data_IF_531163209544
#
_entry.id   IF_531163209544
#
_cell.length_a   1.000
_cell.length_b   1.000
_cell.length_c   1.000
_cell.angle_alpha   90.00
_cell.angle_beta   90.00
_cell.angle_gamma   90.00
#
_symmetry.space_group_name_H-M   'P 1'
#
loop_
_entity.id
_entity.type
_entity.pdbx_description
1 polymer ?
#
# COMPACT_ATOMS: atom_id res chain seq x y z
N UNK A 1 -2.66 -13.35 -19.70
CA UNK A 1 -1.48 -12.50 -18.18
C UNK A 1 -2.01 -12.61 -16.91
N UNK A 2 -1.84 -13.03 -15.81
CA UNK A 2 -2.25 -13.52 -14.31
C UNK A 2 -2.43 -12.19 -13.90
N UNK A 3 -3.17 -11.86 -13.06
CA UNK A 3 -3.90 -10.72 -12.44
C UNK A 3 -2.92 -10.91 -10.70
N UNK A 4 -2.60 -9.86 -10.24
CA UNK A 4 -1.65 -10.30 -9.03
C UNK A 4 -2.64 -9.65 -7.74
N UNK A 5 -2.90 -9.92 -6.59
CA UNK A 5 -3.76 -9.58 -5.60
C UNK A 5 -2.61 -9.39 -4.40
N UNK A 6 -2.60 -8.38 -3.98
CA UNK A 6 -1.70 -8.10 -2.45
C UNK A 6 -2.47 -7.60 -1.24
N UNK A 7 -2.17 -8.49 -0.44
CA UNK A 7 -2.83 -7.75 1.31
C UNK A 7 -1.38 -7.91 1.90
N UNK A 8 -1.75 -6.86 2.42
CA UNK A 8 -0.56 -5.86 3.33
C UNK A 8 -0.65 -5.31 4.30
N UNK A 9 -0.05 -5.71 5.08
CA UNK A 9 -0.41 -4.91 6.99
C UNK A 9 0.76 -3.94 6.98
N UNK A 10 0.07 -2.22 7.74
CA UNK A 10 1.39 -1.50 7.61
C UNK A 10 1.38 -1.32 9.64
N UNK A 11 1.75 -0.98 10.22
CA UNK A 11 1.47 -0.30 11.73
C UNK A 11 2.09 0.81 11.51
N UNK A 12 1.83 1.45 12.28
CA UNK A 12 2.44 3.31 12.69
C UNK A 12 3.38 3.21 13.20
N UNK A 13 4.61 3.68 13.43
CA UNK A 13 6.26 3.57 14.22
C UNK A 13 6.49 4.77 15.25
N UNK A 14 7.03 4.26 16.24
CA UNK A 14 7.00 4.76 17.05
C UNK A 14 7.53 6.21 17.17
N UNK A 15 7.00 7.60 17.61
CA UNK A 15 7.00 8.80 17.53
C UNK A 15 6.55 8.85 16.27
N UNK A 16 5.56 8.31 15.56
CA UNK A 16 4.12 8.74 14.74
C UNK A 16 3.13 8.35 15.10
N UNK A 17 2.85 9.54 14.61
CA UNK A 17 0.61 9.37 14.79
C UNK A 17 -0.52 8.81 13.43
N UNK A 18 -1.06 8.01 13.67
CA UNK A 18 -2.27 7.75 12.38
C UNK A 18 -2.59 8.70 11.71
N UNK A 19 -2.63 9.91 11.82
CA UNK A 19 -2.95 11.07 11.52
C UNK A 19 -2.19 11.39 10.42
N UNK A 20 -0.36 11.59 10.77
CA UNK A 20 0.81 11.72 9.66
C UNK A 20 0.66 10.58 8.93
N UNK A 21 -0.01 9.59 9.89
CA UNK A 21 0.19 8.33 8.07
C UNK A 21 -0.83 8.49 7.13
N UNK A 22 -2.05 9.08 7.87
CA UNK A 22 -3.12 8.93 6.97
C UNK A 22 -2.83 10.01 5.88
N UNK A 23 -2.36 11.47 6.20
CA UNK A 23 -2.17 12.45 5.41
C UNK A 23 -1.21 12.07 4.39
N UNK A 24 0.05 11.08 4.76
CA UNK A 24 1.37 10.69 3.61
C UNK A 24 0.36 9.53 2.87
N UNK A 25 -0.31 8.95 3.50
CA UNK A 25 -0.59 7.90 2.40
C UNK A 25 -1.84 7.88 1.64
N UNK A 26 -2.32 9.06 1.53
CA UNK A 26 -3.64 9.65 0.61
C UNK A 26 -3.08 10.07 -0.52
N UNK A 27 -1.81 10.69 -0.05
CA UNK A 27 -1.14 11.26 -1.50
C UNK A 27 0.00 10.23 -1.98
N UNK A 28 0.09 9.09 -1.33
CA UNK A 28 0.39 7.90 -2.16
C UNK A 28 -0.46 7.54 -2.93
N UNK A 29 -1.89 7.26 -2.54
CA UNK A 29 -2.73 6.98 -2.96
C UNK A 29 -2.99 7.79 -4.01
N UNK A 30 -2.87 8.62 -4.04
CA UNK A 30 -3.50 9.38 -5.58
C UNK A 30 -2.76 9.42 -6.19
N UNK A 31 -1.71 9.14 -6.27
CA UNK A 31 -0.29 8.76 -7.45
C UNK A 31 -0.18 7.10 -8.04
N UNK A 32 -0.85 6.80 -6.70
CA UNK A 32 -0.53 4.94 -7.16
C UNK A 32 -1.71 4.26 -7.82
N UNK A 33 -3.19 5.11 -7.77
CA UNK A 33 -3.89 4.97 -8.36
C UNK A 33 -3.66 5.25 -9.88
N UNK A 34 -2.80 6.27 -10.54
CA UNK A 34 -2.50 6.61 -11.41
C UNK A 34 -1.81 5.81 -12.58
N UNK A 35 -1.30 4.83 -11.38
CA UNK A 35 -0.30 3.73 -12.54
C UNK A 35 -0.69 3.02 -13.46
N UNK A 36 -0.30 2.82 -14.84
CA UNK A 36 -0.48 2.12 -15.84
C UNK A 36 -0.99 0.67 -15.43
N UNK A 37 -0.06 -0.08 -14.54
CA UNK A 37 -0.59 -1.31 -13.80
C UNK A 37 -1.73 -1.45 -13.21
N UNK A 38 -1.94 -0.40 -12.21
CA UNK A 38 -2.79 -0.67 -10.71
C UNK A 38 -4.03 -0.74 -11.56
N UNK A 39 -5.14 -1.68 -10.77
CA UNK A 39 -6.23 -2.02 -10.81
C UNK A 39 -6.92 -1.38 -9.91
N UNK A 40 -6.48 -1.83 -8.30
CA UNK A 40 -6.86 -1.63 -7.18
C UNK A 40 -6.08 -1.30 -6.41
N UNK A 41 -5.75 -0.08 -6.10
CA UNK A 41 -5.42 0.29 -4.18
C UNK A 41 -6.21 0.66 -3.19
N UNK A 42 -6.51 -0.03 -2.34
CA UNK A 42 -7.45 0.60 -1.02
C UNK A 42 -6.56 0.50 0.08
N UNK A 43 -6.51 1.27 1.05
CA UNK A 43 -5.89 1.57 2.00
C UNK A 43 -7.29 1.70 3.12
N UNK A 44 -6.91 0.73 4.16
CA UNK A 44 -7.93 0.39 5.52
C UNK A 44 -7.79 0.88 6.82
N UNK A 45 -7.87 1.43 7.45
CA UNK A 45 -7.93 1.62 8.80
C UNK A 45 -8.47 0.57 9.56
N UNK A 46 -7.70 -0.05 10.48
CA UNK A 46 -8.48 -0.90 11.61
C UNK A 46 -9.14 -0.03 12.38
N UNK A 47 -10.56 -0.53 12.90
CA UNK A 47 -11.18 0.28 13.34
C UNK A 47 -10.74 0.22 14.88
N UNK A 48 -10.44 -1.05 15.64
CA UNK A 48 -9.88 -1.38 16.60
C UNK A 48 -8.53 -0.69 17.12
N UNK A 49 -8.14 -0.63 16.10
CA UNK A 49 -6.58 -0.37 16.48
C UNK A 49 -5.88 0.62 15.54
N UNK A 50 -6.20 1.71 15.59
CA UNK A 50 -5.98 2.98 14.65
C UNK A 50 -4.59 3.06 13.79
N UNK A 51 -3.67 2.63 14.63
CA UNK A 51 -2.20 2.34 14.47
C UNK A 51 -1.76 1.43 13.33
N UNK A 52 -2.82 0.70 13.04
CA UNK A 52 -3.20 -0.45 11.95
C UNK A 52 -3.42 -0.31 10.60
N UNK A 53 -2.70 -0.32 9.32
CA UNK A 53 -3.72 -0.12 7.64
C UNK A 53 -3.15 -1.44 7.35
N UNK A 54 -4.50 -1.95 6.22
CA UNK A 54 -4.15 -2.72 5.19
C UNK A 54 -4.63 -1.79 4.52
N UNK A 55 -3.49 -3.08 3.03
CA UNK A 55 -3.55 -2.15 2.17
C UNK A 55 -4.22 -3.19 1.19
N UNK A 56 -5.52 -3.30 0.22
CA UNK A 56 -6.23 -4.37 -0.43
C UNK A 56 -5.41 -4.24 -2.11
N UNK A 57 -4.76 -4.30 -2.81
CA UNK A 57 -4.28 -4.27 -4.34
C UNK A 57 -4.37 -5.01 -4.81
N UNK A 58 -5.04 -4.64 -6.47
CA UNK A 58 -4.81 -5.82 -7.71
C UNK A 58 -3.62 -4.72 -8.68
N UNK A 59 -3.17 -5.58 -8.76
CA UNK A 59 -1.98 -5.64 -10.27
C UNK A 59 -2.20 -6.38 -11.63
N UNK A 60 -2.04 -5.49 -13.12
CA UNK A 60 -2.30 -6.11 -13.80
C UNK A 60 -0.93 -7.75 -14.12
N UNK A 61 0.07 -7.24 -13.02
CA UNK A 61 1.45 -8.25 -13.39
C UNK A 61 2.18 -7.97 -11.88
N UNK A 62 2.81 -8.65 -12.45
CA UNK A 62 4.11 -8.82 -11.71
C UNK A 62 5.11 -7.76 -11.50
N UNK A 63 5.31 -7.29 -13.07
CA UNK A 63 5.88 -6.24 -13.76
C UNK A 63 5.16 -4.99 -12.91
N UNK A 64 3.91 -4.86 -13.35
CA UNK A 64 3.60 -3.89 -12.86
C UNK A 64 3.87 -3.51 -11.34
N UNK A 65 3.33 -4.34 -10.37
CA UNK A 65 4.00 -4.16 -8.83
C UNK A 65 5.18 -3.69 -8.88
N UNK A 66 5.90 -4.29 -9.18
CA UNK A 66 7.79 -4.48 -9.14
C UNK A 66 8.06 -2.62 -10.13
N UNK A 67 7.22 -2.30 -10.71
CA UNK A 67 7.44 -0.98 -10.76
C UNK A 67 6.51 0.01 -10.21
N UNK A 68 5.47 -0.22 -9.45
CA UNK A 68 5.20 0.52 -8.34
C UNK A 68 6.05 0.74 -7.20
N UNK A 69 7.05 -0.44 -7.08
CA UNK A 69 7.58 -0.44 -5.91
C UNK A 69 8.72 0.41 -6.54
N UNK A 70 9.36 0.52 -7.66
CA UNK A 70 10.16 1.73 -7.88
C UNK A 70 9.61 3.38 -8.21
N UNK A 71 8.55 3.34 -7.85
CA UNK A 71 8.42 3.96 -8.59
C UNK A 71 8.63 5.63 -7.11
N UNK A 72 8.66 6.69 -7.96
CA UNK A 72 8.93 7.93 -7.24
C UNK A 72 8.48 8.33 -5.34
N UNK A 73 7.09 8.33 -6.11
CA UNK A 73 5.96 8.42 -4.82
C UNK A 73 5.84 7.20 -3.81
N UNK A 74 6.24 6.25 -3.97
CA UNK A 74 6.43 5.02 -3.17
C UNK A 74 7.91 5.18 -2.46
N UNK A 75 8.61 5.16 -3.10
CA UNK A 75 10.54 5.65 -2.64
C UNK A 75 9.81 6.94 -1.45
N UNK A 76 9.37 8.12 -1.95
CA UNK A 76 9.25 9.17 -1.06
C UNK A 76 8.38 8.93 0.27
N UNK A 77 7.39 7.75 -0.20
CA UNK A 77 6.74 7.28 0.73
C UNK A 77 7.18 6.43 2.26
N UNK A 78 8.43 5.68 1.58
CA UNK A 78 9.42 4.50 2.58
C UNK A 78 10.45 5.59 3.02
N UNK A 79 10.66 6.00 2.62
CA UNK A 79 11.24 7.38 2.89
C UNK A 79 11.48 8.27 4.26
N UNK A 80 9.71 8.12 4.37
CA UNK A 80 9.01 9.07 5.50
C UNK A 80 9.08 8.15 7.15
N UNK A 81 9.54 6.82 6.62
CA UNK A 81 9.81 5.84 8.06
C UNK A 81 8.44 5.97 8.81
N UNK A 82 7.30 6.29 8.54
CA UNK A 82 5.88 6.58 8.69
C UNK A 82 5.29 5.22 8.89
N UNK A 83 5.48 4.08 9.00
CA UNK A 83 4.99 2.71 9.35
C UNK A 83 5.97 1.85 8.77
N UNK A 84 6.11 0.75 9.11
CA UNK A 84 6.70 -0.65 9.14
C UNK A 84 5.71 -1.62 8.81
N UNK A 85 6.42 -2.23 7.89
CA UNK A 85 5.38 -3.52 6.75
C UNK A 85 5.26 -4.52 7.29
N UNK A 86 4.17 -5.05 8.36
CA UNK A 86 4.01 -6.08 9.16
C UNK A 86 4.04 -7.83 8.48
N UNK A 87 3.51 -7.51 7.29
CA UNK A 87 3.57 -8.13 6.12
C UNK A 87 2.95 -8.26 4.86
N UNK A 88 3.32 -8.96 3.60
CA UNK A 88 2.69 -8.82 2.59
C UNK A 88 2.65 -10.12 1.96
N UNK A 89 1.21 -10.69 1.03
CA UNK A 89 1.09 -11.57 0.84
C UNK A 89 0.14 -11.19 -0.62
N UNK A 90 1.02 -12.30 -1.71
CA UNK A 90 0.47 -12.22 -2.90
C UNK A 90 -0.52 -12.97 -3.00
N UNK A 91 -1.57 -13.03 -3.99
CA UNK A 91 -2.99 -13.56 -3.50
C UNK A 91 -3.19 -13.54 -5.16
N UNK A 92 -4.09 -14.54 -5.00
CA UNK A 92 -5.05 -15.34 -6.46
C UNK A 92 -6.08 -15.67 -6.76
N UNK A 93 -7.21 -14.58 -7.35
CA UNK A 93 -8.99 -14.82 -6.87
C UNK A 93 -9.13 -16.25 -7.65
N UNK A 94 -9.52 -17.22 -7.37
CA UNK A 94 -10.04 -18.57 -7.24
C UNK A 94 -12.19 -18.39 -7.55
N UNK A 95 -12.26 -17.18 -7.16
CA UNK A 95 -13.87 -17.53 -7.06
C UNK A 95 -14.19 -15.71 -7.31
#
# INVERSE_FOLDING_TARGET
MKKLWISAGLVTTQGHTAVEVKEAIRLLHSKTIQEAGCIRFEVLQHQDEPNKFTLWEEWTSEAALQAHYDAPHTQAYFALSLTDVSYIEKLEQIA
#
